data_IF_197447168700
#
_entry.id   IF_197447168700
#
_cell.length_a   1.000
_cell.length_b   1.000
_cell.length_c   1.000
_cell.angle_alpha   90.00
_cell.angle_beta   90.00
_cell.angle_gamma   90.00
#
_symmetry.space_group_name_H-M   'P 1'
#
loop_
_entity.id
_entity.type
_entity.pdbx_description
1 polymer ?
#
# COMPACT_ATOMS: atom_id res chain seq x y z
N UNK A 1 44.12 6.29 -46.69
CA UNK A 1 42.44 6.91 -46.84
C UNK A 1 42.06 5.98 -46.26
N UNK A 2 40.80 6.03 -45.12
CA UNK A 2 39.67 5.59 -44.37
C UNK A 2 40.01 5.84 -42.52
N UNK A 3 39.67 7.33 -42.58
CA UNK A 3 39.15 7.92 -41.42
C UNK A 3 37.38 8.83 -41.42
N UNK A 4 36.42 7.91 -41.64
CA UNK A 4 35.59 8.77 -41.77
C UNK A 4 34.26 7.66 -41.04
N UNK A 5 34.52 6.69 -40.40
CA UNK A 5 33.92 5.90 -40.03
C UNK A 5 33.47 5.97 -38.97
N UNK A 6 34.17 5.99 -38.04
CA UNK A 6 34.68 6.70 -36.20
C UNK A 6 33.33 7.84 -35.82
N UNK A 7 33.49 8.64 -36.68
CA UNK A 7 32.34 9.88 -36.05
C UNK A 7 31.04 9.56 -36.10
N UNK A 8 30.71 8.98 -36.81
CA UNK A 8 29.10 9.14 -37.34
C UNK A 8 28.31 8.14 -35.75
N UNK A 9 29.68 6.90 -35.60
CA UNK A 9 28.83 5.98 -34.30
C UNK A 9 28.60 6.83 -33.14
N UNK A 10 29.86 7.63 -32.76
CA UNK A 10 29.72 8.46 -31.19
C UNK A 10 29.08 9.84 -31.89
N UNK A 11 28.67 10.21 -32.71
CA UNK A 11 27.20 11.43 -32.75
C UNK A 11 26.44 10.69 -32.18
N UNK A 12 25.98 9.67 -33.14
CA UNK A 12 24.82 8.55 -32.82
C UNK A 12 23.98 8.62 -31.50
N UNK A 13 25.05 8.54 -30.77
CA UNK A 13 25.31 7.53 -29.26
C UNK A 13 24.75 8.76 -28.34
N UNK A 14 26.00 9.78 -28.81
CA UNK A 14 25.04 11.42 -27.93
C UNK A 14 24.29 11.92 -28.15
N UNK A 15 23.78 11.75 -28.97
CA UNK A 15 22.34 12.26 -30.25
C UNK A 15 21.16 11.17 -29.72
N UNK A 16 21.33 10.21 -29.47
CA UNK A 16 20.57 9.46 -29.22
C UNK A 16 20.08 9.90 -27.67
N UNK A 17 21.05 9.70 -26.65
CA UNK A 17 21.11 10.00 -25.50
C UNK A 17 20.60 11.59 -25.02
N UNK A 18 21.28 12.71 -25.94
CA UNK A 18 19.96 14.14 -25.63
C UNK A 18 18.49 13.81 -26.21
N UNK A 19 18.13 13.09 -26.86
CA UNK A 19 16.81 12.65 -27.32
C UNK A 19 15.75 12.34 -26.45
N UNK A 20 16.84 11.12 -26.06
CA UNK A 20 15.93 10.12 -24.85
C UNK A 20 15.84 10.99 -23.48
N UNK A 21 17.01 12.02 -23.28
CA UNK A 21 16.64 13.20 -22.14
C UNK A 21 15.67 14.39 -22.51
N UNK A 22 15.39 14.37 -23.50
CA UNK A 22 14.24 15.55 -23.78
C UNK A 22 13.34 15.24 -23.78
N UNK A 23 12.65 13.90 -23.85
CA UNK A 23 11.68 13.17 -24.23
C UNK A 23 11.10 12.64 -22.60
N UNK A 24 12.12 12.34 -22.21
CA UNK A 24 12.29 12.14 -20.49
C UNK A 24 11.95 13.36 -19.80
N UNK A 25 12.44 14.58 -20.11
CA UNK A 25 11.89 16.28 -19.47
C UNK A 25 10.60 16.51 -19.67
N UNK A 26 9.96 16.06 -21.02
CA UNK A 26 9.01 16.44 -21.77
C UNK A 26 7.92 15.54 -20.86
N UNK A 27 8.24 14.19 -20.33
CA UNK A 27 7.01 13.64 -19.68
C UNK A 27 6.89 13.93 -18.08
N UNK A 28 7.91 14.35 -17.52
CA UNK A 28 8.35 14.68 -16.36
C UNK A 28 7.48 16.20 -15.88
N UNK A 29 7.16 16.97 -17.06
CA UNK A 29 6.72 18.31 -17.14
C UNK A 29 4.91 17.66 -17.04
N UNK A 30 4.76 16.90 -17.56
CA UNK A 30 3.35 16.27 -17.36
C UNK A 30 2.77 15.19 -16.22
N UNK A 31 4.02 14.97 -15.49
CA UNK A 31 3.60 14.12 -14.15
C UNK A 31 3.83 12.50 -14.52
N UNK A 32 4.46 11.98 -15.34
CA UNK A 32 4.90 10.84 -15.93
C UNK A 32 6.06 10.16 -15.74
N UNK A 33 6.13 10.63 -14.28
CA UNK A 33 7.96 9.95 -13.39
C UNK A 33 8.18 8.96 -14.32
N UNK A 34 7.57 7.60 -14.01
CA UNK A 34 7.84 6.69 -13.98
C UNK A 34 8.16 6.50 -15.66
N UNK A 35 7.64 7.10 -16.75
CA UNK A 35 7.81 6.85 -18.10
C UNK A 35 9.09 7.66 -18.31
N UNK A 36 8.95 8.52 -17.66
CA UNK A 36 10.71 9.48 -17.76
C UNK A 36 11.61 8.83 -17.01
N UNK A 37 11.91 8.12 -16.46
CA UNK A 37 12.60 7.14 -15.59
C UNK A 37 13.48 6.12 -16.14
N UNK A 38 12.19 5.49 -17.63
CA UNK A 38 12.75 4.45 -18.27
C UNK A 38 13.51 5.36 -19.45
N UNK A 39 13.13 6.33 -20.11
CA UNK A 39 13.70 7.17 -20.83
C UNK A 39 15.18 8.10 -20.00
N UNK A 40 15.42 8.03 -19.38
CA UNK A 40 16.86 8.66 -18.44
C UNK A 40 17.57 7.94 -18.25
N UNK A 41 16.94 6.43 -18.44
CA UNK A 41 17.84 5.18 -17.86
C UNK A 41 18.48 4.87 -19.76
N UNK A 42 17.77 4.94 -20.36
CA UNK A 42 18.24 4.92 -21.88
C UNK A 42 18.90 5.72 -22.52
N UNK A 43 18.92 7.17 -22.39
CA UNK A 43 20.28 7.84 -22.19
C UNK A 43 21.27 8.15 -21.22
N UNK A 44 21.27 7.56 -20.05
CA UNK A 44 22.62 6.92 -20.00
C UNK A 44 22.79 5.98 -20.40
N UNK A 45 22.35 4.64 -21.03
CA UNK A 45 22.88 3.71 -21.68
C UNK A 45 23.29 3.93 -22.43
N UNK A 46 22.98 5.01 -23.55
CA UNK A 46 23.49 5.21 -25.14
C UNK A 46 24.31 6.12 -25.01
N UNK A 47 24.49 7.22 -23.51
CA UNK A 47 25.80 7.70 -23.20
C UNK A 47 26.96 7.17 -22.91
N UNK A 48 26.51 5.68 -21.47
CA UNK A 48 27.52 4.52 -21.65
C UNK A 48 28.20 4.13 -22.67
N UNK A 49 27.80 4.05 -24.13
CA UNK A 49 28.17 3.21 -24.99
C UNK A 49 29.03 4.38 -25.83
N UNK A 50 29.03 5.30 -25.39
CA UNK A 50 30.24 6.23 -26.40
C UNK A 50 31.52 6.33 -25.32
N UNK A 51 30.93 6.60 -24.12
CA UNK A 51 32.46 6.06 -22.92
C UNK A 51 32.72 5.16 -22.87
N UNK A 52 32.59 3.60 -23.67
CA UNK A 52 33.58 2.70 -23.73
C UNK A 52 34.58 2.47 -25.20
N UNK A 53 34.23 3.45 -25.66
CA UNK A 53 35.00 3.71 -27.08
C UNK A 53 35.94 3.98 -26.87
N UNK A 54 37.22 3.53 -27.56
CA UNK A 54 38.39 4.24 -27.13
C UNK A 54 39.25 5.64 -27.99
N UNK A 55 38.20 6.09 -28.62
CA UNK A 55 38.42 7.19 -29.27
C UNK A 55 37.86 8.48 -29.14
N UNK A 56 36.87 8.33 -27.61
CA UNK A 56 35.92 9.30 -27.61
C UNK A 56 35.85 10.51 -26.67
N UNK A 57 37.04 11.06 -27.20
CA UNK A 57 37.53 12.08 -26.48
C UNK A 57 37.00 13.56 -26.99
N UNK A 58 36.25 13.76 -28.26
CA UNK A 58 35.95 15.11 -28.52
C UNK A 58 34.17 14.74 -28.04
N UNK A 59 33.37 13.85 -27.25
CA UNK A 59 32.14 13.30 -27.12
C UNK A 59 32.39 13.01 -25.43
N UNK A 60 33.75 12.92 -24.89
CA UNK A 60 33.97 12.23 -23.62
C UNK A 60 32.71 13.12 -22.39
N UNK A 61 33.38 14.39 -22.52
CA UNK A 61 32.53 15.38 -21.36
C UNK A 61 30.98 15.06 -21.41
N UNK A 62 30.38 15.67 -22.59
CA UNK A 62 29.22 15.79 -22.92
C UNK A 62 28.44 14.64 -22.81
N UNK A 63 29.28 13.35 -23.11
CA UNK A 63 28.88 11.85 -22.84
C UNK A 63 29.02 11.30 -21.09
N UNK A 64 29.54 11.85 -20.23
CA UNK A 64 29.40 11.75 -19.29
C UNK A 64 28.82 12.85 -17.99
N UNK A 65 28.33 13.89 -18.72
CA UNK A 65 27.28 14.72 -17.96
C UNK A 65 25.91 13.88 -18.60
N UNK A 66 25.45 13.58 -20.06
CA UNK A 66 24.64 12.75 -20.50
C UNK A 66 24.42 11.29 -19.36
N UNK A 67 25.29 10.24 -19.27
CA UNK A 67 25.11 9.48 -18.33
C UNK A 67 25.05 9.54 -17.18
N UNK A 68 25.59 10.86 -16.29
CA UNK A 68 25.42 10.73 -14.81
C UNK A 68 24.03 11.74 -14.79
N UNK A 69 23.66 12.27 -15.74
CA UNK A 69 22.36 12.87 -15.12
C UNK A 69 21.04 12.05 -15.46
N UNK A 70 21.49 10.92 -16.58
CA UNK A 70 19.95 9.54 -17.18
C UNK A 70 19.99 9.05 -15.62
N UNK A 71 21.50 8.47 -15.08
CA UNK A 71 21.61 7.54 -13.96
C UNK A 71 20.97 8.08 -12.79
N UNK A 72 21.54 9.20 -12.36
CA UNK A 72 20.79 9.84 -11.40
C UNK A 72 19.02 10.00 -11.21
N UNK A 73 18.79 10.54 -12.75
CA UNK A 73 17.22 11.11 -13.03
C UNK A 73 16.57 9.38 -13.09
N UNK A 74 17.37 8.46 -13.17
CA UNK A 74 16.33 7.14 -13.27
C UNK A 74 16.47 6.44 -12.07
N UNK A 75 17.00 7.46 -10.67
CA UNK A 75 17.42 6.63 -9.61
C UNK A 75 18.48 6.04 -9.21
N UNK A 76 19.44 5.39 -10.72
CA UNK A 76 20.81 4.87 -10.24
C UNK A 76 21.76 5.63 -9.69
N UNK A 77 21.87 6.11 -7.99
CA UNK A 77 22.15 7.34 -7.72
C UNK A 77 24.15 7.23 -7.51
N UNK A 78 24.23 6.03 -7.72
CA UNK A 78 25.14 5.20 -7.39
C UNK A 78 26.40 5.47 -8.59
N UNK A 79 26.15 4.92 -9.94
CA UNK A 79 26.36 5.05 -11.37
C UNK A 79 26.56 6.56 -11.68
N UNK A 80 24.84 7.28 -11.46
CA UNK A 80 24.94 8.73 -11.44
C UNK A 80 26.14 9.83 -10.76
N UNK A 81 26.63 9.18 -9.52
CA UNK A 81 27.35 9.83 -8.57
C UNK A 81 28.97 9.78 -9.69
N UNK A 82 29.04 8.78 -9.67
CA UNK A 82 30.43 8.54 -10.60
C UNK A 82 30.69 8.76 -11.74
N UNK A 83 29.93 9.14 -12.55
CA UNK A 83 30.00 9.68 -13.47
C UNK A 83 30.03 11.58 -13.81
N UNK A 84 29.13 11.97 -12.54
CA UNK A 84 29.18 13.49 -12.66
C UNK A 84 30.48 13.81 -11.83
N UNK A 85 30.78 12.76 -10.86
CA UNK A 85 32.17 13.18 -10.20
C UNK A 85 33.42 13.48 -11.39
N UNK A 86 33.22 12.31 -12.37
CA UNK A 86 34.38 12.37 -13.29
C UNK A 86 33.88 13.88 -14.21
N UNK A 87 33.20 13.76 -14.58
CA UNK A 87 31.89 15.20 -15.25
C UNK A 87 33.07 16.43 -14.51
N UNK A 88 32.73 16.54 -13.62
CA UNK A 88 33.59 17.69 -12.59
C UNK A 88 35.16 17.87 -12.34
N UNK A 89 35.51 17.31 -12.54
CA UNK A 89 36.98 16.90 -12.31
C UNK A 89 37.88 17.30 -13.48
N UNK A 90 37.02 17.21 -15.02
CA UNK A 90 37.16 18.03 -16.39
C UNK A 90 36.83 19.31 -15.95
N UNK A 91 37.27 20.13 -17.14
CA UNK A 91 36.71 21.99 -17.17
C UNK A 91 35.73 21.34 -17.85
N UNK A 92 34.42 22.08 -17.66
CA UNK A 92 33.30 22.17 -18.73
C UNK A 92 32.67 23.34 -18.80
N UNK A 93 31.50 23.77 -19.37
CA UNK A 93 30.49 25.23 -19.43
C UNK A 93 29.85 25.43 -17.79
N UNK A 94 29.86 26.48 -17.37
CA UNK A 94 29.20 26.80 -16.40
C UNK A 94 27.98 26.26 -15.97
N UNK A 95 27.05 26.56 -17.03
CA UNK A 95 25.94 26.09 -16.63
C UNK A 95 25.64 24.35 -16.70
N UNK A 96 26.77 23.44 -17.72
CA UNK A 96 27.01 21.86 -17.26
C UNK A 96 26.97 21.91 -16.25
N UNK A 97 28.36 21.86 -15.85
CA UNK A 97 28.37 21.80 -14.41
C UNK A 97 27.46 22.32 -13.40
N UNK A 98 26.40 23.17 -13.71
CA UNK A 98 25.34 23.52 -12.37
C UNK A 98 24.67 22.46 -12.32
N UNK A 99 24.15 21.89 -14.01
CA UNK A 99 23.39 21.05 -14.01
C UNK A 99 23.74 19.45 -13.46
N UNK A 100 25.16 19.47 -13.58
CA UNK A 100 25.96 18.02 -12.92
C UNK A 100 25.70 18.15 -11.25
N UNK A 101 25.88 19.34 -10.32
CA UNK A 101 25.40 19.56 -9.46
C UNK A 101 24.37 19.55 -8.96
N UNK A 102 23.38 20.18 -10.25
CA UNK A 102 21.67 19.82 -9.07
C UNK A 102 21.35 18.37 -9.56
N UNK A 103 22.28 17.59 -10.47
CA UNK A 103 21.94 15.80 -10.24
C UNK A 103 22.75 14.87 -9.17
N UNK A 104 23.55 15.52 -8.57
CA UNK A 104 24.09 15.12 -7.58
C UNK A 104 23.15 15.80 -6.31
N UNK A 105 22.91 17.00 -6.24
CA UNK A 105 21.83 16.91 -4.95
C UNK A 105 20.30 16.18 -4.80
N UNK A 106 20.03 15.51 -6.50
CA UNK A 106 19.04 15.21 -6.69
C UNK A 106 19.34 13.64 -6.09
N UNK A 107 20.37 13.27 -6.00
CA UNK A 107 21.10 11.85 -5.75
C UNK A 107 21.17 11.74 -4.52
N UNK A 108 21.75 12.93 -3.89
CA UNK A 108 22.00 13.07 -2.20
C UNK A 108 20.83 13.70 -1.14
N UNK A 109 19.25 13.98 -1.95
CA UNK A 109 18.08 13.67 -1.57
C UNK A 109 17.58 12.47 -1.25
N UNK A 110 18.03 11.39 -2.89
CA UNK A 110 17.16 10.43 -2.75
C UNK A 110 17.47 9.50 -1.94
N UNK A 111 19.43 9.58 -1.34
CA UNK A 111 19.82 8.79 -0.53
C UNK A 111 19.65 9.38 0.97
N UNK A 112 18.77 10.43 0.82
CA UNK A 112 18.38 11.22 2.17
C UNK A 112 19.27 12.12 2.75
N UNK A 113 20.27 12.26 2.37
CA UNK A 113 21.58 13.12 2.50
C UNK A 113 21.10 14.51 2.27
N UNK A 114 20.20 15.16 3.21
CA UNK A 114 19.45 16.52 3.19
C UNK A 114 20.10 17.56 3.29
N UNK A 115 21.17 17.38 4.38
CA UNK A 115 22.09 18.71 4.46
C UNK A 115 22.98 19.08 3.51
N UNK A 116 23.79 17.93 2.89
CA UNK A 116 24.91 18.21 1.73
C UNK A 116 23.97 18.08 0.83
N UNK A 117 22.61 17.97 0.36
CA UNK A 117 21.49 18.54 -0.42
C UNK A 117 21.18 19.60 -0.77
N UNK A 118 20.94 20.33 0.49
CA UNK A 118 20.75 22.00 1.00
C UNK A 118 21.83 22.37 0.26
N UNK A 119 23.08 22.13 0.96
CA UNK A 119 24.03 23.15 0.71
C UNK A 119 24.71 23.26 -0.68
N UNK A 120 24.33 22.09 -1.10
CA UNK A 120 24.73 21.91 -2.48
C UNK A 120 23.70 23.27 -3.44
N UNK A 121 22.65 22.62 -3.48
CA UNK A 121 21.37 23.33 -4.04
C UNK A 121 21.37 25.03 -3.55
N UNK A 122 21.62 25.70 -2.05
CA UNK A 122 21.75 26.63 -1.97
C UNK A 122 22.78 27.63 -2.62
N UNK A 123 23.96 26.76 -2.40
CA UNK A 123 25.02 27.69 -3.56
C UNK A 123 24.79 27.69 -5.08
N UNK A 124 23.80 26.55 -5.38
CA UNK A 124 23.60 26.34 -6.79
C UNK A 124 22.69 27.58 -7.17
N UNK A 125 22.02 28.03 -6.36
CA UNK A 125 20.62 29.32 -5.92
C UNK A 125 20.94 30.97 -6.46
N UNK A 126 22.07 30.87 -5.69
CA UNK A 126 22.95 32.35 -5.78
C UNK A 126 23.84 32.18 -7.24
N UNK A 127 24.06 31.09 -8.15
CA UNK A 127 25.48 31.06 -8.76
C UNK A 127 24.66 31.83 -9.84
N UNK A 128 25.69 32.73 -10.95
CA UNK A 128 25.12 33.70 -11.70
C UNK A 128 25.24 32.95 -13.01
N UNK A 129 25.69 31.23 -13.15
CA UNK A 129 25.00 30.61 -14.58
C UNK A 129 23.76 29.90 -14.33
N UNK A 130 23.22 29.79 -13.08
CA UNK A 130 21.68 29.43 -12.80
C UNK A 130 20.94 30.70 -12.60
N UNK A 131 21.13 31.74 -12.49
CA UNK A 131 20.45 33.12 -12.51
C UNK A 131 20.09 33.40 -14.17
N UNK A 132 20.81 33.09 -15.32
CA UNK A 132 20.45 32.80 -16.54
C UNK A 132 20.05 31.96 -17.15
N UNK A 133 19.61 30.91 -16.62
CA UNK A 133 18.83 29.69 -16.63
C UNK A 133 17.49 29.54 -15.94
N UNK A 134 16.23 30.33 -16.53
CA UNK A 134 15.26 30.54 -15.48
C UNK A 134 14.45 29.05 -15.13
N UNK A 135 14.78 28.18 -16.13
CA UNK A 135 14.12 27.02 -15.71
C UNK A 135 14.67 26.27 -14.88
N UNK A 136 16.52 26.05 -15.28
CA UNK A 136 16.85 25.57 -14.02
C UNK A 136 17.37 25.98 -12.23
N UNK A 137 16.78 27.33 -12.52
CA UNK A 137 16.70 27.98 -11.30
C UNK A 137 15.56 27.83 -10.89
N UNK A 138 14.24 27.53 -11.25
CA UNK A 138 13.33 26.67 -11.04
C UNK A 138 13.01 25.33 -10.46
N UNK A 139 13.65 24.56 -11.36
CA UNK A 139 14.45 23.21 -10.77
C UNK A 139 14.91 23.46 -9.18
N UNK A 140 16.19 24.17 -9.02
CA UNK A 140 16.57 24.11 -8.20
C UNK A 140 15.83 24.52 -7.15
N UNK A 141 15.13 25.71 -6.88
CA UNK A 141 14.33 25.93 -5.60
C UNK A 141 13.47 24.66 -5.38
N UNK A 142 12.67 24.01 -6.30
CA UNK A 142 11.46 23.43 -6.01
C UNK A 142 12.17 22.28 -5.65
N UNK A 143 13.61 21.71 -5.82
CA UNK A 143 14.39 20.38 -5.19
C UNK A 143 14.49 20.97 -4.06
N UNK A 144 14.99 21.88 -3.66
CA UNK A 144 15.45 22.85 -2.40
C UNK A 144 13.86 22.97 -1.26
N UNK A 145 13.04 23.06 -2.11
CA UNK A 145 11.56 23.19 -0.97
C UNK A 145 11.62 21.31 -0.84
N UNK A 146 11.55 20.39 -1.98
CA UNK A 146 11.13 19.05 -1.68
C UNK A 146 12.54 18.97 -0.50
N UNK A 147 13.64 18.85 -0.64
CA UNK A 147 15.12 18.95 0.46
C UNK A 147 14.78 19.02 1.74
N UNK A 148 13.89 20.41 1.78
CA UNK A 148 13.36 20.74 3.86
C UNK A 148 12.19 20.23 3.87
N UNK A 149 11.29 19.84 3.09
CA UNK A 149 10.17 19.19 3.48
C UNK A 149 10.60 17.94 4.05
N UNK A 150 11.37 17.27 2.87
CA UNK A 150 12.03 15.87 3.26
C UNK A 150 12.78 15.71 4.74
N UNK A 151 13.35 16.82 5.41
CA UNK A 151 14.45 16.87 6.15
C UNK A 151 13.21 17.74 7.30
N UNK A 152 11.90 17.67 7.45
CA UNK A 152 11.18 18.43 8.72
C UNK A 152 11.35 19.56 8.31
N UNK A 153 11.98 20.40 8.38
CA UNK A 153 12.29 21.67 8.15
C UNK A 153 11.14 22.49 7.11
N UNK A 154 10.14 22.64 7.95
CA UNK A 154 8.59 23.05 7.07
C UNK A 154 8.78 24.75 7.01
N UNK A 155 9.42 25.26 8.08
CA UNK A 155 9.66 26.87 7.62
C UNK A 155 10.75 27.49 7.16
N UNK A 156 11.81 26.66 6.49
CA UNK A 156 12.84 26.85 5.42
C UNK A 156 11.81 26.54 4.18
N UNK A 157 11.09 25.56 3.69
CA UNK A 157 10.47 25.26 2.69
C UNK A 157 9.39 26.32 2.49
N UNK A 158 8.69 26.77 3.73
CA UNK A 158 7.58 27.89 3.32
C UNK A 158 8.35 29.07 3.02
N UNK A 159 9.71 29.74 3.52
CA UNK A 159 10.44 30.72 2.74
C UNK A 159 10.71 30.70 1.48
N UNK A 160 10.89 29.51 0.72
CA UNK A 160 11.61 29.17 -0.24
C UNK A 160 10.15 29.04 -0.92
N UNK A 161 8.82 28.62 -1.10
CA UNK A 161 7.99 28.36 -1.66
C UNK A 161 7.45 30.48 -2.17
N UNK A 162 7.28 31.31 -1.18
CA UNK A 162 7.53 32.23 -1.17
C UNK A 162 7.75 32.87 -2.36
N UNK A 163 9.14 32.86 -2.12
CA UNK A 163 10.12 33.09 -3.70
C UNK A 163 9.57 32.65 -5.24
N UNK A 164 8.95 31.51 -5.02
CA UNK A 164 8.10 30.74 -6.09
C UNK A 164 6.79 31.46 -6.69
N UNK A 165 6.62 31.17 -8.16
CA UNK A 165 5.53 31.80 -8.47
C UNK A 165 4.25 30.80 -8.04
N UNK A 166 3.33 31.29 -7.78
CA UNK A 166 1.72 29.90 -7.54
C UNK A 166 1.63 28.93 -8.26
N UNK A 167 1.70 29.18 -9.64
CA UNK A 167 2.10 28.10 -10.88
C UNK A 167 3.19 27.48 -10.15
N UNK A 168 4.40 27.64 -10.44
CA UNK A 168 5.47 26.97 -10.56
C UNK A 168 5.88 25.87 -9.60
N UNK A 169 5.29 25.49 -8.51
CA UNK A 169 5.79 24.32 -7.45
C UNK A 169 4.36 24.08 -6.63
N UNK A 170 3.04 23.53 -7.04
CA UNK A 170 1.77 23.44 -6.47
C UNK A 170 1.47 22.21 -5.68
N UNK A 171 2.49 21.06 -6.28
CA UNK A 171 2.40 20.09 -5.12
C UNK A 171 2.95 20.15 -4.14
N UNK A 172 4.25 20.88 -4.30
CA UNK A 172 5.25 20.68 -3.27
C UNK A 172 4.63 22.23 -2.06
N UNK A 173 3.70 23.09 -2.48
CA UNK A 173 2.64 23.71 -1.03
C UNK A 173 2.08 22.95 -1.17
N UNK A 174 1.55 21.99 -1.63
CA UNK A 174 0.36 20.74 -0.77
C UNK A 174 1.00 19.89 0.10
N UNK A 175 2.20 19.78 -0.40
CA UNK A 175 2.73 18.99 0.92
C UNK A 175 3.62 19.95 2.02
N UNK A 176 3.71 20.92 1.59
CA UNK A 176 3.88 22.17 2.54
C UNK A 176 2.79 21.89 3.94
N UNK A 177 1.53 22.38 3.64
CA UNK A 177 0.40 22.75 3.72
C UNK A 177 -0.21 21.39 4.59
N UNK A 178 0.42 20.33 4.64
CA UNK A 178 -0.24 18.72 4.92
C UNK A 178 0.89 18.80 5.55
N UNK A 179 2.15 18.91 5.42
CA UNK A 179 3.18 19.08 6.80
C UNK A 179 3.36 20.14 8.07
N UNK A 180 2.55 20.75 7.58
CA UNK A 180 1.79 22.11 8.87
C UNK A 180 0.76 21.79 9.55
N UNK A 181 -0.39 20.49 8.90
CA UNK A 181 -1.49 20.27 9.12
C UNK A 181 -2.53 21.31 8.99
N UNK A 182 -2.25 22.23 8.18
CA UNK A 182 -3.16 22.84 7.45
C UNK A 182 -4.23 22.32 6.70
N UNK A 183 -4.52 21.80 7.04
CA UNK A 183 -6.03 21.07 6.45
C UNK A 183 -6.70 21.81 4.83
N UNK A 184 -7.31 23.64 5.78
CA UNK A 184 -8.23 24.62 4.93
C UNK A 184 -6.76 24.85 3.94
N UNK A 185 -5.62 24.60 3.85
CA UNK A 185 -5.08 25.50 3.05
C UNK A 185 -4.71 23.94 1.97
N UNK A 186 -4.37 23.04 2.61
CA UNK A 186 -4.24 21.74 1.47
C UNK A 186 -5.94 21.54 1.02
N UNK A 187 -6.56 21.43 1.65
CA UNK A 187 -8.03 21.33 0.59
C UNK A 187 -8.09 22.04 -0.83
N UNK A 188 -8.09 23.99 -0.49
CA UNK A 188 -8.30 24.83 -1.15
C UNK A 188 -7.11 24.26 -2.51
N UNK A 189 -5.89 24.08 -2.23
CA UNK A 189 -4.88 23.37 -3.82
C UNK A 189 -4.67 22.29 -3.91
N UNK A 190 -5.61 21.00 -3.00
CA UNK A 190 -6.08 19.99 -4.13
C UNK A 190 -7.35 20.47 -4.97
N UNK A 191 -8.37 20.84 -4.50
CA UNK A 191 -9.67 21.13 -5.28
C UNK A 191 -9.06 22.00 -6.19
N UNK A 192 -8.01 22.96 -6.58
CA UNK A 192 -7.65 23.40 -7.54
C UNK A 192 -6.92 22.52 -8.91
N UNK A 193 -6.42 21.52 -8.00
CA UNK A 193 -5.54 20.59 -9.00
C UNK A 193 -6.60 19.47 -9.40
N UNK A 194 -8.05 19.58 -9.03
CA UNK A 194 -8.90 18.31 -9.62
C UNK A 194 -9.59 19.44 -10.54
N UNK A 195 -9.84 20.83 -10.36
CA UNK A 195 -10.72 21.38 -11.48
C UNK A 195 -9.50 21.26 -13.22
N UNK A 196 -8.38 20.78 -12.87
CA UNK A 196 -7.47 20.42 -13.85
C UNK A 196 -6.84 18.65 -14.32
N UNK A 197 -7.96 18.35 -13.55
CA UNK A 197 -7.58 16.41 -13.91
C UNK A 197 -6.50 16.43 -13.30
N UNK A 198 -5.27 16.62 -12.58
CA UNK A 198 -3.73 16.78 -12.25
C UNK A 198 -4.10 15.63 -11.55
N UNK A 199 -3.40 14.38 -11.64
CA UNK A 199 -3.43 13.21 -10.65
C UNK A 199 -2.33 13.08 -10.30
N UNK A 200 -1.70 13.01 -9.73
CA UNK A 200 -0.08 12.40 -8.90
C UNK A 200 -0.24 11.56 -7.48
N UNK A 201 0.59 10.71 -7.48
CA UNK A 201 1.38 10.09 -6.49
C UNK A 201 1.23 11.56 -5.03
N UNK A 202 1.65 12.63 -4.97
CA UNK A 202 1.59 13.51 -4.64
C UNK A 202 -0.03 13.44 -4.05
N UNK A 203 -1.04 13.60 -4.72
CA UNK A 203 -2.20 13.52 -4.57
C UNK A 203 -2.67 12.03 -3.20
N UNK A 204 -2.18 11.22 -3.31
CA UNK A 204 -2.52 9.93 -2.62
C UNK A 204 -1.64 10.17 -1.32
N UNK A 205 -0.99 10.44 -1.36
CA UNK A 205 0.22 10.96 -0.09
C UNK A 205 -0.71 11.91 0.78
N UNK A 206 -1.31 12.97 0.33
CA UNK A 206 -2.28 14.19 0.62
C UNK A 206 -3.31 13.64 0.95
N UNK A 207 -4.76 13.03 0.79
CA UNK A 207 -5.33 12.33 1.19
C UNK A 207 -5.12 11.33 2.05
N UNK A 208 -4.05 10.47 1.76
CA UNK A 208 -4.08 8.96 3.18
C UNK A 208 -3.45 9.93 4.23
N UNK A 209 -2.57 11.38 4.16
CA UNK A 209 -1.96 11.97 5.44
C UNK A 209 -3.19 12.67 6.32
N UNK A 210 -4.29 13.16 5.25
CA UNK A 210 -5.51 13.83 5.78
C UNK A 210 -6.76 12.53 6.58
N UNK A 211 -6.46 11.55 5.78
CA UNK A 211 -7.42 10.39 6.94
C UNK A 211 -6.78 9.93 7.91
N UNK A 212 -5.75 9.53 8.03
CA UNK A 212 -4.60 9.48 9.21
C UNK A 212 -5.16 10.96 10.44
N UNK A 213 -5.25 11.70 9.74
CA UNK A 213 -5.41 13.22 11.13
C UNK A 213 -6.87 13.22 11.20
N UNK A 214 -7.62 12.29 11.02
CA UNK A 214 -9.23 12.42 11.26
C UNK A 214 -10.10 13.28 10.16
N UNK A 215 -9.00 14.12 8.52
CA UNK A 215 -10.13 14.84 7.78
C UNK A 215 -10.69 14.01 6.90
N UNK A 216 -11.54 12.66 7.22
CA UNK A 216 -12.53 12.31 6.50
C UNK A 216 -13.31 13.36 5.52
N UNK A 217 -14.20 14.02 6.00
CA UNK A 217 -14.86 14.84 5.15
C UNK A 217 -13.77 16.46 4.31
N UNK A 218 -12.58 16.28 4.58
CA UNK A 218 -12.14 16.96 3.45
C UNK A 218 -11.63 16.09 2.56
N UNK A 219 -11.06 14.81 2.43
CA UNK A 219 -10.91 13.95 1.82
C UNK A 219 -12.02 13.26 1.02
N UNK A 220 -13.13 13.49 0.72
CA UNK A 220 -14.35 12.83 0.82
C UNK A 220 -14.38 14.22 -0.28
N UNK A 221 -14.67 15.32 -0.03
CA UNK A 221 -14.78 16.56 -0.84
C UNK A 221 -14.01 16.79 -1.78
N UNK A 222 -12.96 16.25 -1.53
CA UNK A 222 -11.60 16.08 -2.72
C UNK A 222 -11.86 15.10 -3.82
N UNK A 223 -12.25 14.04 -3.74
CA UNK A 223 -12.82 13.03 -3.92
C UNK A 223 -13.57 12.90 -4.85
N UNK A 224 -14.67 13.95 -4.03
CA UNK A 224 -15.78 14.06 -5.04
C UNK A 224 -15.55 15.42 -6.53
N UNK A 225 -14.74 16.28 -5.81
CA UNK A 225 -14.45 17.27 -7.10
C UNK A 225 -13.74 16.70 -8.21
N UNK A 226 -12.62 15.28 -8.32
CA UNK A 226 -11.99 14.93 -8.92
C UNK A 226 -13.12 13.75 -9.96
N UNK A 227 -14.31 13.17 -9.40
CA UNK A 227 -15.45 12.53 -9.58
C UNK A 227 -16.21 13.05 -10.80
N UNK A 228 -16.03 14.61 -10.94
CA UNK A 228 -16.70 15.63 -11.81
C UNK A 228 -15.35 16.08 -13.05
N UNK A 229 -14.16 15.97 -12.58
CA UNK A 229 -12.76 16.17 -13.28
C UNK A 229 -12.54 16.00 -14.60
N UNK A 230 -12.01 16.26 -14.99
CA UNK A 230 -11.60 15.46 -16.80
C UNK A 230 -10.51 14.33 -16.28
N UNK A 231 -10.15 14.04 -14.83
CA UNK A 231 -9.27 12.80 -14.39
C UNK A 231 -9.38 11.70 -15.24
N UNK A 232 -8.40 10.86 -15.58
CA UNK A 232 -9.27 9.20 -16.11
C UNK A 232 -9.77 8.54 -14.98
N UNK A 233 -11.13 7.80 -15.70
CA UNK A 233 -11.71 6.98 -14.80
C UNK A 233 -10.87 6.02 -13.94
N UNK A 234 -10.29 5.05 -14.47
CA UNK A 234 -9.86 4.62 -13.32
C UNK A 234 -8.96 5.35 -12.66
N UNK A 235 -8.28 6.61 -12.84
CA UNK A 235 -7.89 7.41 -11.07
C UNK A 235 -8.81 7.47 -10.23
N UNK A 236 -10.13 8.04 -11.10
CA UNK A 236 -11.57 8.70 -10.29
C UNK A 236 -11.88 7.51 -9.50
N UNK A 237 -12.14 6.16 -10.12
CA UNK A 237 -12.39 4.84 -8.94
C UNK A 237 -11.04 4.69 -8.05
N UNK A 238 -10.21 4.84 -8.00
CA UNK A 238 -8.89 4.91 -7.13
C UNK A 238 -9.22 5.52 -6.22
N UNK A 239 -9.36 6.75 -6.80
CA UNK A 239 -9.97 7.75 -5.26
C UNK A 239 -10.65 7.90 -4.68
N UNK A 240 -11.74 7.48 -4.96
CA UNK A 240 -12.76 7.07 -4.14
C UNK A 240 -13.05 6.15 -3.48
N UNK A 241 -11.68 5.14 -3.53
CA UNK A 241 -11.47 4.42 -2.29
C UNK A 241 -11.27 4.78 -0.88
N UNK A 242 -10.32 6.31 -1.18
CA UNK A 242 -9.59 7.03 -0.13
C UNK A 242 -10.60 7.81 0.90
N UNK A 243 -11.73 7.99 0.33
CA UNK A 243 -12.88 8.47 1.20
C UNK A 243 -13.89 7.48 2.18
N UNK A 244 -13.63 6.49 1.38
CA UNK A 244 -14.11 5.19 2.09
C UNK A 244 -12.90 4.50 3.27
N UNK A 245 -11.72 4.81 2.68
CA UNK A 245 -10.89 4.39 3.85
C UNK A 245 -10.70 5.33 5.07
N UNK A 246 -10.44 6.68 4.70
CA UNK A 246 -10.71 7.92 6.07
C UNK A 246 -11.75 8.16 6.63
N UNK A 247 -12.71 7.47 6.49
CA UNK A 247 -14.31 7.38 6.87
C UNK A 247 -13.67 5.82 8.66
N UNK A 248 -13.28 4.94 7.76
CA UNK A 248 -12.63 3.30 8.40
C UNK A 248 -11.96 4.21 8.87
N UNK A 249 -10.67 4.57 9.02
CA UNK A 249 -9.65 5.15 9.75
C UNK A 249 -10.45 5.87 11.42
N UNK A 250 -11.61 6.59 10.44
CA UNK A 250 -12.16 7.23 12.46
C UNK A 250 -13.08 6.29 12.99
N UNK A 251 -13.14 4.97 12.49
CA UNK A 251 -13.71 3.98 12.93
C UNK A 251 -15.77 4.43 12.30
N UNK A 252 -16.01 5.19 11.66
CA UNK A 252 -17.56 5.73 10.93
C UNK A 252 -17.15 4.72 9.88
N UNK A 253 -17.76 3.39 10.20
CA UNK A 253 -17.97 1.84 9.23
C UNK A 253 -19.38 2.80 8.44
N UNK A 254 -19.91 3.34 8.63
CA UNK A 254 -20.99 3.41 8.46
C UNK A 254 -21.19 4.13 7.10
N UNK A 255 -20.72 5.24 7.32
CA UNK A 255 -20.14 6.02 6.51
C UNK A 255 -19.14 5.50 5.42
N UNK A 256 -17.99 4.73 5.74
CA UNK A 256 -17.39 4.07 4.61
C UNK A 256 -17.92 2.91 4.06
N UNK A 257 -18.63 1.87 4.31
CA UNK A 257 -19.42 1.30 3.78
C UNK A 257 -20.25 2.15 2.58
N UNK A 258 -21.13 2.81 3.32
CA UNK A 258 -21.93 3.81 2.04
C UNK A 258 -20.48 4.43 0.96
N UNK A 259 -19.71 5.08 0.98
CA UNK A 259 -18.67 5.71 0.13
C UNK A 259 -18.41 4.51 -0.86
N UNK A 260 -17.54 3.00 -0.24
CA UNK A 260 -17.63 1.86 -1.17
C UNK A 260 -18.67 1.52 -1.94
N UNK A 261 -20.09 1.48 -1.52
CA UNK A 261 -21.39 1.40 -2.02
C UNK A 261 -21.59 2.14 -3.48
N UNK A 262 -21.30 3.59 -3.24
CA UNK A 262 -21.42 4.53 -4.46
C UNK A 262 -20.29 4.09 -4.98
N UNK A 263 -19.22 3.63 -4.98
CA UNK A 263 -17.60 3.55 -5.93
C UNK A 263 -18.52 2.60 -7.15
N UNK A 264 -19.05 1.35 -6.31
CA UNK A 264 -19.37 0.56 -6.95
C UNK A 264 -20.65 0.72 -7.94
N UNK A 265 -21.64 1.15 -7.55
CA UNK A 265 -23.18 1.39 -8.17
C UNK A 265 -22.30 3.02 -9.40
N UNK A 266 -21.43 3.54 -9.51
CA UNK A 266 -20.88 4.54 -10.30
C UNK A 266 -20.22 4.41 -11.26
N UNK A 267 -19.43 3.24 -11.01
CA UNK A 267 -18.25 3.02 -11.70
C UNK A 267 -17.99 1.37 -11.56
N UNK A 268 -18.97 0.58 -12.36
CA UNK A 268 -19.09 -0.65 -12.08
C UNK A 268 -18.25 -1.19 -13.00
N UNK A 269 -17.84 -0.44 -14.82
CA UNK A 269 -16.84 -1.24 -15.37
C UNK A 269 -15.51 -0.90 -15.08
N UNK A 270 -15.27 -0.33 -13.80
CA UNK A 270 -13.68 -1.00 -13.36
C UNK A 270 -13.96 -1.73 -12.72
N UNK A 271 -13.06 -2.76 -12.98
CA UNK A 271 -12.99 -4.08 -12.27
C UNK A 271 -12.60 -4.57 -11.20
N UNK A 272 -11.36 -3.58 -10.89
CA UNK A 272 -9.84 -3.89 -10.04
C UNK A 272 -10.68 -2.71 -8.62
N UNK A 273 -11.08 -1.91 -8.87
CA UNK A 273 -11.15 -0.75 -8.08
C UNK A 273 -12.72 -0.93 -7.28
N UNK A 274 -13.71 -1.60 -8.18
CA UNK A 274 -14.84 -2.26 -7.96
C UNK A 274 -14.85 -3.31 -6.63
N UNK A 275 -13.99 -4.21 -7.15
CA UNK A 275 -13.77 -5.18 -6.38
C UNK A 275 -13.48 -5.16 -5.08
N UNK A 276 -11.97 -4.10 -5.17
CA UNK A 276 -11.00 -3.53 -3.90
C UNK A 276 -12.37 -3.08 -3.14
N UNK A 277 -13.50 -2.06 -3.18
CA UNK A 277 -14.26 -1.76 -2.78
C UNK A 277 -15.46 -2.89 -2.04
N UNK A 278 -15.47 -3.83 -2.78
CA UNK A 278 -16.75 -5.12 -2.52
C UNK A 278 -16.42 -5.53 -1.35
N UNK A 279 -14.30 -6.25 -1.33
CA UNK A 279 -14.01 -6.88 -0.32
C UNK A 279 -14.05 -6.30 0.54
N UNK A 280 -13.95 -4.66 0.79
CA UNK A 280 -13.96 -3.95 1.64
C UNK A 280 -15.42 -3.97 2.73
N UNK A 281 -16.58 -3.73 1.66
CA UNK A 281 -17.84 -3.82 1.96
C UNK A 281 -17.96 -5.80 2.58
N UNK A 282 -17.32 -6.15 1.84
CA UNK A 282 -17.82 -8.07 2.93
C UNK A 282 -17.13 -7.71 3.96
N UNK A 283 -15.92 -7.66 4.46
CA UNK A 283 -15.24 -7.16 5.42
C UNK A 283 -16.02 -6.62 6.39
N UNK A 284 -16.75 -5.24 6.42
CA UNK A 284 -17.35 -4.70 7.03
C UNK A 284 -18.78 -5.28 7.49
N UNK A 285 -19.08 -5.89 6.39
CA UNK A 285 -20.64 -6.75 6.83
C UNK A 285 -19.85 -8.13 7.70
N UNK A 286 -18.54 -8.86 7.46
CA UNK A 286 -18.75 -9.63 8.10
C UNK A 286 -18.19 -9.49 10.08
N UNK A 287 -17.41 -8.09 9.89
CA UNK A 287 -17.42 -7.65 11.16
C UNK A 287 -18.70 -7.50 12.52
N UNK A 288 -19.93 -7.47 11.42
CA UNK A 288 -21.06 -7.96 12.55
C UNK A 288 -21.67 -9.29 12.44
N UNK A 289 -21.34 -10.31 11.87
CA UNK A 289 -21.94 -11.22 11.88
C UNK A 289 -21.70 -12.11 12.81
N UNK A 290 -23.01 -12.82 13.55
CA UNK A 290 -23.19 -13.69 14.55
C UNK A 290 -23.65 -15.02 14.60
N UNK A 291 -23.95 -15.42 13.25
CA UNK A 291 -23.80 -17.06 12.89
C UNK A 291 -23.62 -17.64 11.68
N UNK A 292 -23.55 -18.84 11.81
CA UNK A 292 -23.48 -19.49 10.84
C UNK A 292 -23.72 -19.17 8.95
N UNK A 293 -25.46 -19.10 9.44
CA UNK A 293 -25.96 -18.65 8.31
C UNK A 293 -25.95 -17.46 7.82
N UNK A 294 -25.15 -16.10 8.71
CA UNK A 294 -25.27 -15.47 7.53
C UNK A 294 -23.46 -15.06 7.06
N UNK A 295 -22.66 -16.05 7.99
CA UNK A 295 -21.80 -15.99 7.16
C UNK A 295 -21.67 -16.69 6.00
N UNK A 296 -22.73 -17.67 5.55
CA UNK A 296 -23.32 -18.62 3.87
C UNK A 296 -23.87 -17.35 3.36
N UNK A 297 -24.69 -16.69 3.48
CA UNK A 297 -25.19 -15.87 2.71
C UNK A 297 -24.21 -14.20 2.72
N UNK A 298 -23.45 -14.19 3.48
CA UNK A 298 -22.29 -13.05 3.04
C UNK A 298 -21.70 -13.55 1.65
N UNK A 299 -21.10 -15.10 2.21
CA UNK A 299 -20.15 -15.89 1.07
C UNK A 299 -20.70 -15.43 -0.19
N UNK A 300 -22.09 -15.99 -0.06
CA UNK A 300 -22.82 -16.16 -1.59
C UNK A 300 -23.23 -15.08 -2.33
N UNK A 301 -22.84 -13.72 -1.82
CA UNK A 301 -23.41 -12.78 -1.96
C UNK A 301 -22.17 -11.98 -2.59
N UNK A 302 -20.84 -11.96 -1.85
CA UNK A 302 -19.73 -11.27 -2.13
C UNK A 302 -18.92 -12.19 -3.10
N UNK A 303 -18.94 -13.47 -3.07
CA UNK A 303 -17.76 -14.21 -3.45
C UNK A 303 -17.94 -14.17 -5.29
N UNK A 304 -18.60 -13.66 -5.96
CA UNK A 304 -19.04 -12.87 -7.29
C UNK A 304 -18.11 -11.83 -8.01
N UNK A 305 -18.32 -11.39 -6.84
CA UNK A 305 -17.51 -9.68 -7.06
C UNK A 305 -16.51 -9.48 -6.26
N UNK A 306 -16.10 -10.12 -5.25
CA UNK A 306 -14.62 -9.32 -4.44
C UNK A 306 -13.41 -10.63 -4.43
N UNK A 307 -13.74 -11.80 -5.10
CA UNK A 307 -12.86 -12.56 -5.37
C UNK A 307 -11.74 -12.37 -5.92
N UNK A 308 -10.36 -12.71 -5.99
CA UNK A 308 -9.76 -12.30 -6.33
C UNK A 308 -9.01 -10.89 -5.80
N UNK A 309 -9.54 -10.51 -4.62
CA UNK A 309 -9.11 -9.23 -4.08
C UNK A 309 -8.22 -10.36 -2.68
N UNK A 310 -6.79 -10.31 -2.61
CA UNK A 310 -6.31 -10.64 -1.27
C UNK A 310 -6.39 -11.15 -0.07
N UNK A 311 -7.42 -10.10 0.64
CA UNK A 311 -7.95 -9.66 2.00
C UNK A 311 -9.24 -10.78 1.97
N UNK A 312 -10.17 -10.61 0.87
CA UNK A 312 -11.43 -11.05 0.65
C UNK A 312 -11.13 -13.13 0.74
N UNK A 313 -9.93 -13.09 -0.40
CA UNK A 313 -9.92 -14.51 -0.30
C UNK A 313 -9.12 -14.92 0.56
N UNK A 314 -8.73 -14.32 1.60
CA UNK A 314 -8.14 -14.96 3.09
C UNK A 314 -9.47 -15.12 3.87
N UNK A 315 -10.59 -14.28 3.63
CA UNK A 315 -11.98 -14.05 4.72
C UNK A 315 -12.66 -15.36 4.29
N UNK A 316 -12.71 -15.22 3.21
CA UNK A 316 -13.35 -16.38 2.02
C UNK A 316 -12.80 -17.64 2.87
N UNK A 317 -11.47 -18.07 3.13
CA UNK A 317 -10.70 -19.09 3.32
C UNK A 317 -10.68 -19.67 4.70
N UNK A 318 -11.04 -18.72 5.57
CA UNK A 318 -10.97 -18.85 6.72
C UNK A 318 -12.34 -19.19 7.49
N UNK A 319 -13.60 -18.43 6.55
CA UNK A 319 -14.88 -18.84 6.52
C UNK A 319 -15.75 -19.93 6.34
N UNK A 320 -15.07 -20.59 5.11
CA UNK A 320 -15.09 -21.49 4.51
C UNK A 320 -14.67 -22.84 5.70
N UNK A 321 -13.63 -22.45 6.24
CA UNK A 321 -12.92 -23.60 6.85
C UNK A 321 -13.72 -23.70 8.51
N UNK A 322 -14.38 -22.44 9.10
CA UNK A 322 -14.92 -22.57 9.80
C UNK A 322 -16.44 -23.50 9.65
N UNK A 323 -17.04 -23.11 8.80
CA UNK A 323 -18.20 -23.56 8.27
C UNK A 323 -18.15 -24.98 8.17
N UNK A 324 -16.90 -25.52 7.53
CA UNK A 324 -16.46 -26.84 7.25
C UNK A 324 -16.31 -27.77 8.68
N UNK A 325 -15.79 -27.06 9.29
CA UNK A 325 -15.58 -27.38 10.50
C UNK A 325 -16.82 -27.85 11.43
N UNK A 326 -17.71 -27.15 11.37
CA UNK A 326 -19.15 -26.46 12.21
C UNK A 326 -20.27 -28.11 11.95
N UNK A 327 -20.22 -28.44 10.67
CA UNK A 327 -20.85 -28.69 9.80
C UNK A 327 -20.63 -30.44 9.96
N UNK A 328 -18.99 -30.76 10.26
CA UNK A 328 -18.54 -32.09 10.31
C UNK A 328 -18.81 -32.75 11.77
N UNK A 329 -19.61 -33.58 11.75
CA UNK A 329 -20.67 -34.57 12.77
C UNK A 329 -19.08 -35.34 12.91
N UNK A 330 -18.74 -34.91 14.17
CA UNK A 330 -16.91 -35.65 14.98
C UNK A 330 -17.64 -35.58 16.49
N UNK A 331 -17.96 -36.83 17.10
CA UNK A 331 -18.08 -37.16 18.67
C UNK A 331 -16.82 -36.93 19.22
N UNK A 332 -15.60 -36.76 18.98
CA UNK A 332 -14.81 -36.30 19.84
C UNK A 332 -14.42 -35.05 20.27
N UNK A 333 -15.42 -34.12 18.94
CA UNK A 333 -15.33 -32.68 19.68
C UNK A 333 -14.42 -31.61 19.06
N UNK A 334 -13.27 -32.38 18.50
CA UNK A 334 -12.07 -32.15 17.44
C UNK A 334 -12.45 -30.70 16.69
N UNK A 335 -13.65 -30.89 15.34
CA UNK A 335 -13.77 -30.36 14.24
C UNK A 335 -14.51 -29.12 15.22
N UNK A 336 -15.64 -29.15 16.14
CA UNK A 336 -16.16 -28.21 16.87
C UNK A 336 -15.28 -26.93 17.83
N UNK A 337 -13.87 -27.82 17.96
CA UNK A 337 -13.19 -27.25 19.23
C UNK A 337 -12.16 -26.37 18.13
N UNK A 338 -12.50 -26.93 17.06
CA UNK A 338 -11.10 -26.09 16.06
C UNK A 338 -12.24 -25.00 15.77
N UNK A 339 -13.46 -24.79 15.11
CA UNK A 339 -14.02 -24.27 14.46
C UNK A 339 -14.39 -23.04 15.25
N UNK A 340 -14.13 -23.12 16.97
CA UNK A 340 -13.89 -22.14 17.81
C UNK A 340 -13.27 -21.40 17.91
N UNK A 341 -11.59 -22.13 17.78
CA UNK A 341 -10.15 -21.62 17.33
C UNK A 341 -10.22 -20.99 15.94
N UNK A 342 -11.08 -20.76 14.86
CA UNK A 342 -10.70 -20.32 13.64
C UNK A 342 -11.56 -18.94 13.50
N UNK A 343 -13.18 -19.27 14.55
CA UNK A 343 -13.65 -18.21 14.88
C UNK A 343 -13.18 -16.96 15.33
N UNK A 344 -12.27 -17.03 16.68
CA UNK A 344 -11.45 -16.06 17.25
C UNK A 344 -10.00 -15.65 16.78
N UNK A 345 -9.31 -16.97 16.02
CA UNK A 345 -7.96 -16.44 15.70
C UNK A 345 -8.32 -15.63 14.35
N UNK A 346 -8.87 -16.38 13.53
CA UNK A 346 -8.96 -16.08 11.92
C UNK A 346 -9.98 -15.39 11.56
N UNK A 347 -11.13 -15.72 12.12
CA UNK A 347 -11.98 -14.46 12.36
C UNK A 347 -12.63 -13.48 12.80
N UNK A 348 -11.63 -13.63 13.85
CA UNK A 348 -11.97 -12.62 15.24
C UNK A 348 -13.51 -12.26 15.75
N UNK A 349 -14.26 -13.12 15.63
CA UNK A 349 -15.74 -13.17 15.97
C UNK A 349 -15.68 -14.10 17.74
N UNK A 350 -15.65 -13.83 18.95
CA UNK A 350 -15.83 -14.07 20.07
C UNK A 350 -17.02 -14.53 19.70
N UNK A 351 -18.47 -14.23 19.67
CA UNK A 351 -19.61 -14.89 19.40
C UNK A 351 -19.60 -15.79 18.68
N UNK A 352 -19.07 -16.40 17.77
CA UNK A 352 -18.85 -17.55 16.71
C UNK A 352 -18.11 -18.43 17.67
N UNK A 353 -16.89 -17.88 18.31
CA UNK A 353 -16.06 -18.80 19.24
C UNK A 353 -16.97 -19.25 20.22
N UNK A 354 -17.26 -18.80 21.29
CA UNK A 354 -18.27 -19.26 22.27
C UNK A 354 -19.76 -19.85 21.83
N UNK A 355 -20.14 -19.66 20.75
CA UNK A 355 -21.45 -20.52 20.22
C UNK A 355 -20.93 -21.66 19.66
N UNK A 356 -19.74 -22.10 18.78
CA UNK A 356 -19.05 -23.77 18.73
C UNK A 356 -18.50 -24.30 20.11
N UNK A 357 -17.99 -23.83 21.00
CA UNK A 357 -17.73 -24.29 22.17
C UNK A 357 -18.53 -24.39 23.09
N UNK A 358 -19.49 -23.88 23.04
CA UNK A 358 -21.12 -23.82 24.47
C UNK A 358 -21.46 -24.92 23.53
N UNK A 359 -21.64 -25.32 21.93
CA UNK A 359 -22.25 -26.33 21.48
C UNK A 359 -21.68 -27.42 21.62
N UNK A 360 -20.32 -27.48 21.28
CA UNK A 360 -19.72 -28.96 21.90
C UNK A 360 -19.72 -29.61 23.00
N UNK A 361 -20.06 -28.73 24.02
CA UNK A 361 -20.03 -28.80 25.65
C UNK A 361 -21.22 -29.50 25.79
N UNK A 362 -22.42 -28.98 25.07
CA UNK A 362 -23.97 -29.68 24.89
C UNK A 362 -23.98 -30.70 24.52
N UNK A 363 -23.85 -30.97 23.10
CA UNK A 363 -23.76 -31.82 21.97
C UNK A 363 -23.20 -33.31 22.66
N UNK A 364 -21.82 -33.01 22.88
CA UNK A 364 -20.96 -33.65 23.03
C UNK A 364 -20.36 -34.07 24.49
N UNK A 365 -20.68 -34.16 25.96
CA UNK A 365 -20.36 -32.99 26.72
C UNK A 365 -19.40 -34.83 27.45
N UNK A 366 -19.45 -36.25 26.97
CA UNK A 366 -18.86 -37.15 27.28
C UNK A 366 -17.30 -36.94 26.44
N UNK A 367 -17.21 -36.13 25.31
CA UNK A 367 -16.08 -35.46 24.66
C UNK A 367 -14.81 -35.07 24.76
N UNK A 368 -13.28 -35.43 24.83
CA UNK A 368 -12.40 -35.71 25.63
C UNK A 368 -11.95 -34.12 25.44
N UNK A 369 -12.77 -33.18 24.75
CA UNK A 369 -12.72 -31.60 24.22
C UNK A 369 -13.94 -30.84 24.77
N UNK A 370 -14.52 -31.47 25.49
CA UNK A 370 -15.53 -31.20 26.39
C UNK A 370 -15.37 -29.89 27.39
N UNK A 371 -14.43 -30.41 28.05
CA UNK A 371 -13.72 -29.45 29.36
C UNK A 371 -13.01 -28.53 28.82
N UNK A 372 -12.30 -28.48 27.91
CA UNK A 372 -11.37 -27.51 27.47
C UNK A 372 -12.39 -26.54 26.72
N UNK A 373 -13.46 -26.71 26.25
CA UNK A 373 -13.88 -26.31 24.87
C UNK A 373 -15.11 -25.06 25.71
N UNK A 374 -15.38 -25.66 27.52
CA UNK A 374 -16.09 -24.84 28.67
C UNK A 374 -14.99 -23.67 29.25
N UNK A 375 -13.60 -23.97 29.23
CA UNK A 375 -12.94 -23.28 30.00
C UNK A 375 -12.40 -21.84 28.89
N UNK A 376 -12.26 -22.92 27.24
CA UNK A 376 -12.32 -21.73 26.34
C UNK A 376 -13.59 -20.58 26.14
N UNK A 377 -14.57 -21.33 26.34
CA UNK A 377 -15.82 -20.04 26.41
C UNK A 377 -15.68 -19.23 27.78
N UNK A 378 -15.18 -20.00 28.52
CA UNK A 378 -14.96 -18.81 30.05
C UNK A 378 -14.43 -17.97 29.71
N UNK A 379 -12.93 -17.58 29.09
CA UNK A 379 -12.04 -16.81 28.88
C UNK A 379 -12.66 -15.67 27.64
N UNK A 380 -12.96 -15.98 26.87
CA UNK A 380 -13.86 -15.25 26.14
C UNK A 380 -15.45 -14.44 26.56
N UNK A 381 -15.39 -14.79 27.17
CA UNK A 381 -16.98 -14.07 27.50
C UNK A 381 -17.19 -14.38 29.32
N UNK A 382 -16.35 -12.61 30.14
CA UNK A 382 -15.80 -12.37 31.04
C UNK A 382 -17.53 -12.56 31.90
N UNK A 383 -18.63 -12.01 31.73
CA UNK A 383 -20.01 -12.16 32.45
C UNK A 383 -20.19 -13.21 32.47
N UNK A 384 -20.03 -14.11 31.71
CA UNK A 384 -20.91 -15.66 31.37
C UNK A 384 -19.67 -16.51 32.50
N UNK A 385 -18.61 -15.78 32.52
CA UNK A 385 -17.27 -16.91 32.64
C UNK A 385 -17.40 -17.56 34.56
N UNK A 386 -18.32 -16.80 35.62
CA UNK A 386 -18.71 -17.79 36.98
C UNK A 386 -19.47 -18.82 36.73
N UNK A 387 -20.54 -18.76 35.64
CA UNK A 387 -21.31 -19.88 35.63
C UNK A 387 -20.82 -20.72 34.96
N UNK A 388 -20.27 -20.94 33.64
CA UNK A 388 -19.22 -21.38 32.83
C UNK A 388 -18.29 -22.68 33.67
N UNK A 389 -17.39 -21.65 34.57
CA UNK A 389 -16.44 -22.18 35.54
C UNK A 389 -16.91 -23.16 36.48
N UNK A 390 -18.27 -22.84 36.98
CA UNK A 390 -19.00 -23.46 37.91
C UNK A 390 -19.06 -24.59 36.84
N UNK A 391 -19.90 -24.72 36.15
CA UNK A 391 -20.40 -25.76 35.46
C UNK A 391 -19.30 -26.73 35.06
N UNK A 392 -17.57 -26.09 34.22
CA UNK A 392 -16.76 -26.83 34.31
C UNK A 392 -16.19 -27.79 35.44
N UNK A 393 -16.31 -27.12 37.03
CA UNK A 393 -15.85 -28.03 37.79
C UNK A 393 -16.91 -28.80 38.40
N UNK A 394 -18.18 -28.36 38.04
CA UNK A 394 -19.05 -29.87 38.81
C UNK A 394 -19.49 -30.90 37.46
N UNK A 395 -18.80 -30.66 36.22
CA UNK A 395 -18.87 -32.04 35.41
C UNK A 395 -17.82 -32.28 35.26
N UNK A 396 -16.64 -32.12 34.95
CA UNK A 396 -15.35 -32.34 34.48
C UNK A 396 -14.36 -31.96 35.81
N UNK A 397 -14.82 -32.12 37.27
CA UNK A 397 -13.98 -31.32 38.33
C UNK A 397 -12.76 -32.07 38.17
N UNK A 398 -12.47 -33.30 37.48
CA UNK A 398 -10.85 -34.18 37.27
C UNK A 398 -10.29 -34.06 36.54
N UNK A 399 -10.71 -33.05 35.74
CA UNK A 399 -9.49 -32.37 33.76
C UNK A 399 -8.61 -31.61 34.47
N UNK A 400 -8.04 -31.69 33.85
CA UNK A 400 -6.83 -30.67 33.79
C UNK A 400 -7.15 -28.99 34.14
N UNK A 401 -8.39 -28.52 33.14
CA UNK A 401 -9.09 -27.36 32.74
C UNK A 401 -9.75 -27.03 34.57
N UNK A 402 -10.19 -27.72 34.91
CA UNK A 402 -10.94 -27.61 36.33
C UNK A 402 -9.65 -27.43 37.73
N UNK A 403 -8.62 -28.13 37.40
CA UNK A 403 -7.42 -27.56 37.88
C UNK A 403 -6.96 -26.47 37.70
N UNK A 404 -6.64 -25.70 36.45
CA UNK A 404 -6.36 -24.45 35.92
C UNK A 404 -7.51 -23.26 36.48
N UNK A 405 -8.55 -23.78 36.35
CA UNK A 405 -9.66 -22.89 37.09
C UNK A 405 -9.62 -22.40 38.65
N UNK A 406 -9.15 -23.53 39.60
CA UNK A 406 -8.54 -23.71 40.76
C UNK A 406 -7.48 -23.17 41.04
N UNK A 407 -6.88 -22.22 40.04
CA UNK A 407 -5.75 -21.80 39.93
C UNK A 407 -4.16 -22.32 40.05
N UNK A 408 -4.29 -23.73 39.94
CA UNK A 408 -3.26 -24.66 40.10
C UNK A 408 -2.92 -24.79 38.72
N UNK A 409 -1.50 -25.60 38.94
CA UNK A 409 -1.20 -25.79 37.30
C UNK A 409 -1.17 -26.72 36.60
N UNK A 410 -1.59 -27.55 35.79
CA UNK A 410 -1.38 -28.52 34.86
C UNK A 410 -0.97 -28.85 33.80
N UNK A 411 0.79 -28.29 33.79
CA UNK A 411 1.35 -28.77 32.93
C UNK A 411 1.85 -30.08 33.09
N UNK A 412 1.76 -30.68 32.08
CA UNK A 412 2.36 -32.22 31.36
C UNK A 412 1.37 -32.92 31.37
N UNK A 413 -0.06 -32.17 31.58
CA UNK A 413 -1.56 -33.30 31.61
C UNK A 413 -1.70 -34.09 30.77
N UNK A 414 -1.63 -35.58 30.76
CA UNK A 414 -2.14 -36.65 30.18
C UNK A 414 -3.44 -35.96 29.00
N UNK A 415 -4.03 -36.11 29.70
CA UNK A 415 -5.55 -35.31 28.78
C UNK A 415 -5.64 -34.38 27.66
N UNK A 416 -4.70 -33.06 28.44
CA UNK A 416 -3.97 -32.26 27.28
C UNK A 416 -3.33 -32.81 26.24
N UNK A 417 -2.08 -33.36 25.82
CA UNK A 417 -1.24 -33.97 25.29
C UNK A 417 -2.47 -35.17 24.30
N UNK A 418 -3.58 -36.11 25.02
CA UNK A 418 -4.53 -36.38 24.31
C UNK A 418 -5.53 -35.66 23.36
N UNK A 419 -5.89 -34.58 23.87
CA UNK A 419 -6.56 -33.37 23.63
C UNK A 419 -5.54 -32.88 22.26
N UNK A 420 -4.48 -32.32 22.24
CA UNK A 420 -3.78 -31.49 21.54
C UNK A 420 -3.14 -32.86 20.15
N UNK A 421 -3.41 -34.16 20.42
CA UNK A 421 -3.02 -35.04 19.35
C UNK A 421 -4.26 -35.02 18.23
N UNK A 422 -5.42 -35.23 18.84
CA UNK A 422 -6.80 -35.29 18.29
C UNK A 422 -7.20 -33.42 17.52
N UNK A 423 -6.40 -32.63 17.84
CA UNK A 423 -6.81 -31.17 17.32
C UNK A 423 -5.68 -31.46 15.38
N UNK A 424 -4.24 -31.88 16.35
CA UNK A 424 -3.48 -31.86 14.98
C UNK A 424 -4.25 -32.58 14.01
N UNK A 425 -4.44 -33.87 14.17
CA UNK A 425 -5.09 -34.90 13.38
C UNK A 425 -6.43 -34.21 12.72
N UNK A 426 -6.74 -33.88 13.43
CA UNK A 426 -8.42 -33.42 12.73
C UNK A 426 -7.73 -32.03 12.09
N UNK A 427 -7.13 -31.52 12.47
CA UNK A 427 -6.69 -30.07 11.60
C UNK A 427 -6.00 -30.42 9.97
N UNK A 428 -5.44 -31.30 10.18
CA UNK A 428 -5.12 -31.43 8.73
C UNK A 428 -6.01 -32.45 8.13
N UNK A 429 -6.92 -32.70 8.48
CA UNK A 429 -8.18 -33.75 7.44
C UNK A 429 -8.86 -32.54 6.86
N UNK A 430 -8.90 -31.41 7.94
CA UNK A 430 -9.78 -30.11 7.50
C UNK A 430 -9.40 -29.47 6.69
N UNK A 431 -7.68 -29.04 6.64
CA UNK A 431 -7.30 -28.00 5.89
C UNK A 431 -6.77 -28.83 4.43
N UNK A 432 -7.13 -30.26 4.58
CA UNK A 432 -7.17 -30.74 3.07
C UNK A 432 -8.32 -31.05 2.33
N UNK A 433 -9.49 -31.04 3.03
CA UNK A 433 -11.12 -30.81 2.60
C UNK A 433 -11.20 -29.62 2.19
N UNK A 434 -10.82 -28.44 3.10
CA UNK A 434 -11.17 -26.99 2.06
C UNK A 434 -10.59 -26.73 1.06
N UNK A 435 -9.14 -27.40 0.62
CA UNK A 435 -8.80 -27.30 -0.82
C UNK A 435 -9.67 -27.93 -1.28
N UNK A 436 -10.07 -28.86 -0.89
CA UNK A 436 -10.94 -29.53 -2.07
C UNK A 436 -12.30 -28.49 -2.29
N UNK A 437 -12.73 -27.91 -1.23
CA UNK A 437 -13.90 -27.38 -1.18
C UNK A 437 -13.75 -25.81 -1.99
N UNK A 438 -12.57 -25.09 -1.49
CA UNK A 438 -12.42 -23.98 -2.48
C UNK A 438 -12.48 -24.15 -3.83
N UNK A 439 -11.73 -25.61 -4.32
CA UNK A 439 -11.70 -25.77 -5.45
C UNK A 439 -12.97 -26.18 -6.53
N UNK A 440 -13.83 -26.46 -5.50
CA UNK A 440 -15.06 -26.69 -6.45
C UNK A 440 -16.01 -25.38 -6.41
N UNK A 441 -15.46 -24.64 -5.25
CA UNK A 441 -16.05 -23.15 -5.38
C UNK A 441 -15.73 -22.44 -6.34
N UNK A 442 -14.58 -22.17 -6.46
CA UNK A 442 -13.59 -21.86 -7.78
C UNK A 442 -13.95 -22.41 -9.00
N UNK A 443 -14.04 -23.49 -9.46
CA UNK A 443 -15.12 -23.91 -10.81
C UNK A 443 -16.13 -23.50 -10.66
N UNK A 444 -17.15 -23.63 -9.90
CA UNK A 444 -18.65 -22.65 -10.20
C UNK A 444 -18.75 -21.53 -10.46
N UNK A 445 -17.78 -20.79 -10.05
CA UNK A 445 -17.69 -19.09 -9.62
C UNK A 445 -16.26 -18.93 -10.59
N UNK A 446 -15.70 -19.09 -11.88
CA UNK A 446 -15.08 -18.50 -12.49
C UNK A 446 -14.54 -17.08 -12.75
N UNK A 447 -13.50 -16.42 -12.45
CA UNK A 447 -13.11 -14.98 -12.23
C UNK A 447 -13.74 -14.41 -13.54
N UNK A 448 -14.48 -13.13 -13.15
CA UNK A 448 -15.24 -12.60 -14.42
C UNK A 448 -16.70 -12.81 -14.83
N UNK A 449 -16.80 -13.62 -13.73
CA UNK A 449 -18.64 -14.12 -13.97
C UNK A 449 -19.10 -13.35 -12.96
N UNK A 450 -19.95 -12.58 -13.49
CA UNK A 450 -21.12 -11.51 -12.84
C UNK A 450 -22.71 -11.76 -12.47
N UNK A 451 -22.88 -13.06 -12.82
CA UNK A 451 -23.81 -13.84 -12.54
C UNK A 451 -23.70 -15.27 -11.95
N UNK A 452 -24.99 -15.28 -10.94
CA UNK A 452 -24.12 -16.99 -10.72
C UNK A 452 -24.70 -17.81 -11.67
N UNK A 453 -24.49 -18.47 -11.53
CA UNK A 453 -25.16 -20.20 -12.43
C UNK A 453 -26.72 -20.99 -12.38
#
# INVERSE_FOLDING_TARGET
>A
MMVVGGGCAYYNGVYNARQAMRRGDALRVVGRDDSAGVLYARAAEAAESVLRKRNADAWRAEALLLAGRGHALSGDCTAGRARLDEYLRASGAPIDRARAQFALALCESTLQQFVPAEKRLASLDTSGAVSRDTELQRDVRRLRVRVALSAGDVALAERLLASLGRADAPWERIWAAVASSDWARAESLLLSRAEQGDVRIALDNALEAAGRAGEAAMVDRVVRAYDVSSAPRSERARLALFAGDAYLQRGDSVTARAMYSRLVERLSSDTVYVRDAQARIAKLDFAVIDSSAQIRALLTTSRPVARGNPEFDRLESSAALYLLLLETNDPSGASMYLAGEVARDSLRRDVLAYDAWRTLSRRWPDAPLAARALYAASVIAPDSAPSLQAELLARYGTSSMATLVRGQGADDAADLRAADALLEGRWVIATRALVDTLRVWRAAWPLGATTPP
#
